data_IF_394821960412
#
_entry.id   IF_394821960412
#
_cell.length_a   1.000
_cell.length_b   1.000
_cell.length_c   1.000
_cell.angle_alpha   90.00
_cell.angle_beta   90.00
_cell.angle_gamma   90.00
#
_symmetry.space_group_name_H-M   'P 1'
#
loop_
_entity.id
_entity.type
_entity.pdbx_description
1 polymer ?
#
# COMPACT_ATOMS: atom_id res chain seq x y z
N UNK A 1 2.44 2.12 -24.35
CA UNK A 1 3.11 2.19 -22.80
C UNK A 1 2.09 2.02 -22.08
N UNK A 2 1.74 1.05 -21.13
CA UNK A 2 0.38 0.75 -20.33
C UNK A 2 0.20 2.01 -19.23
N UNK A 3 1.21 2.58 -18.95
CA UNK A 3 1.92 3.04 -17.66
C UNK A 3 0.29 3.98 -17.09
N UNK A 4 -0.46 3.41 -17.19
CA UNK A 4 -1.88 4.68 -16.59
C UNK A 4 -1.43 3.63 -14.95
N UNK A 5 -2.74 4.92 -13.97
CA UNK A 5 -3.25 4.37 -12.86
C UNK A 5 -3.56 3.18 -12.60
N UNK A 6 -4.30 3.07 -13.67
CA UNK A 6 -4.98 0.79 -13.04
C UNK A 6 -4.39 0.44 -13.60
N UNK A 7 -3.22 0.24 -14.38
CA UNK A 7 -2.38 -0.52 -14.64
C UNK A 7 -1.69 -0.77 -13.17
N UNK A 8 -0.89 0.32 -12.69
CA UNK A 8 -0.19 -0.10 -10.77
C UNK A 8 -1.28 -0.29 -10.29
N UNK A 9 -2.56 0.11 -10.25
CA UNK A 9 -3.27 -0.01 -8.76
C UNK A 9 -3.77 -2.20 -9.25
N UNK A 10 -4.12 -2.00 -10.36
CA UNK A 10 -3.93 -3.62 -10.63
C UNK A 10 -2.56 -4.76 -10.01
N UNK A 11 -1.43 -3.98 -10.43
CA UNK A 11 -0.43 -4.72 -9.94
C UNK A 11 -0.48 -4.58 -8.16
N UNK A 12 -0.67 -3.50 -7.78
CA UNK A 12 -0.85 -3.22 -6.03
C UNK A 12 -2.16 -4.22 -5.86
N UNK A 13 -2.64 -4.92 -6.22
CA UNK A 13 -3.70 -5.06 -5.52
C UNK A 13 -3.50 -7.00 -5.39
N UNK A 14 -3.03 -6.93 -6.31
CA UNK A 14 -1.86 -8.47 -6.14
C UNK A 14 -0.77 -8.43 -5.54
N UNK A 15 -0.31 -7.30 -5.43
CA UNK A 15 0.84 -7.72 -4.30
C UNK A 15 0.43 -7.53 -2.98
N UNK A 16 -0.98 -6.71 -2.94
CA UNK A 16 -1.83 -6.83 -1.36
C UNK A 16 -2.10 -7.76 -1.24
N UNK A 17 -3.04 -8.85 -1.80
CA UNK A 17 -3.47 -10.16 -1.88
C UNK A 17 -2.07 -11.16 -1.16
N UNK A 18 -1.01 -10.98 -1.61
CA UNK A 18 -0.35 -11.90 -1.36
C UNK A 18 0.08 -11.47 0.39
N UNK A 19 0.59 -10.38 0.29
CA UNK A 19 0.50 -9.95 2.17
C UNK A 19 -0.93 -10.45 2.68
N UNK A 20 -2.00 -10.05 2.20
CA UNK A 20 -3.00 -10.82 2.99
C UNK A 20 -2.70 -12.31 3.46
N UNK A 21 -2.47 -12.79 1.88
CA UNK A 21 -2.86 -14.78 2.48
C UNK A 21 -1.40 -15.23 3.57
N UNK A 22 -0.32 -14.22 3.65
CA UNK A 22 0.72 -14.89 4.65
C UNK A 22 0.77 -13.72 5.91
N UNK A 23 -0.65 -13.64 6.58
CA UNK A 23 -0.94 -12.85 7.52
C UNK A 23 0.15 -11.60 7.66
N UNK A 24 0.78 -10.58 6.77
CA UNK A 24 1.88 -9.47 6.42
C UNK A 24 3.18 -10.10 6.77
N UNK A 25 3.37 -11.58 8.05
CA UNK A 25 4.49 -11.88 8.24
C UNK A 25 5.21 -11.62 7.12
N UNK A 26 5.12 -12.20 5.59
CA UNK A 26 5.66 -12.15 4.19
C UNK A 26 4.83 -11.12 2.97
N UNK A 27 5.50 -10.79 2.64
CA UNK A 27 4.98 -9.49 1.98
C UNK A 27 5.96 -9.06 0.33
N UNK A 28 5.38 -9.01 -0.73
CA UNK A 28 5.74 -8.65 -1.76
C UNK A 28 5.72 -7.88 -2.25
N UNK A 29 6.85 -6.76 -3.16
CA UNK A 29 6.58 -5.15 -3.49
C UNK A 29 7.64 -5.75 -4.79
N UNK A 30 7.58 -4.47 -5.66
CA UNK A 30 8.30 -4.13 -6.60
C UNK A 30 9.41 -2.89 -5.98
N UNK A 31 10.59 -3.44 -6.60
CA UNK A 31 12.09 -2.40 -6.36
C UNK A 31 13.05 -2.35 -7.14
N UNK A 32 13.78 -1.35 -7.35
CA UNK A 32 15.05 -1.29 -7.99
C UNK A 32 14.18 0.09 -9.25
N UNK A 33 15.61 0.30 -10.01
CA UNK A 33 15.21 1.34 -10.81
C UNK A 33 13.85 1.34 -11.27
N UNK A 34 13.00 2.29 -11.63
CA UNK A 34 11.36 2.12 -12.10
C UNK A 34 10.66 0.80 -11.87
N UNK A 35 10.96 0.15 -10.57
CA UNK A 35 10.67 -0.65 -9.70
C UNK A 35 10.61 -2.36 -11.08
N UNK A 36 11.84 -2.43 -11.73
CA UNK A 36 12.25 -3.63 -12.06
C UNK A 36 12.31 -5.07 -11.80
N UNK A 37 12.23 -5.15 -10.28
CA UNK A 37 11.87 -6.46 -10.02
C UNK A 37 11.14 -6.90 -9.03
N UNK A 38 10.85 -7.75 -8.92
CA UNK A 38 9.98 -8.41 -7.62
C UNK A 38 10.63 -8.66 -6.17
N UNK A 39 10.39 -8.47 -5.23
CA UNK A 39 11.30 -8.82 -3.78
C UNK A 39 10.36 -9.05 -2.87
N UNK A 40 10.58 -10.32 -1.99
CA UNK A 40 10.01 -11.07 -0.93
C UNK A 40 10.61 -9.83 0.35
N UNK A 41 9.23 -9.34 1.08
CA UNK A 41 10.02 -9.01 2.29
C UNK A 41 9.55 -9.97 3.30
N UNK A 42 10.19 -9.36 4.70
CA UNK A 42 9.81 -9.51 5.78
C UNK A 42 8.78 -8.47 6.42
N UNK A 43 7.86 -9.12 7.41
CA UNK A 43 7.10 -7.83 7.83
C UNK A 43 6.08 -8.21 8.80
N UNK A 44 5.22 -7.71 9.46
CA UNK A 44 4.20 -7.60 10.31
C UNK A 44 2.80 -6.79 10.24
N UNK A 45 1.83 -7.21 10.71
CA UNK A 45 0.77 -5.93 10.99
C UNK A 45 0.82 -5.93 12.20
N UNK A 46 1.19 -5.00 12.60
CA UNK A 46 0.53 -4.11 13.97
C UNK A 46 0.19 -3.03 14.51
N UNK A 47 -0.38 -3.03 15.76
CA UNK A 47 -1.15 -1.98 16.05
C UNK A 47 -0.29 -0.51 15.82
N UNK A 48 -1.24 0.10 14.84
CA UNK A 48 -0.54 1.67 14.44
C UNK A 48 -0.34 2.25 15.27
N UNK A 49 -1.06 2.82 16.63
CA UNK A 49 -1.48 3.79 17.76
C UNK A 49 -2.09 4.74 17.48
N UNK A 50 -2.71 5.08 16.19
CA UNK A 50 -3.56 5.45 15.74
C UNK A 50 -4.98 5.37 16.18
N UNK A 51 -6.09 6.28 16.94
CA UNK A 51 -7.15 6.45 17.55
C UNK A 51 -8.19 7.01 16.57
N UNK A 52 -7.91 8.15 15.96
CA UNK A 52 -8.74 8.99 14.81
C UNK A 52 -8.16 9.06 13.43
N UNK A 53 -8.97 9.52 12.36
CA UNK A 53 -8.97 9.87 11.34
C UNK A 53 -9.97 11.10 10.92
N UNK A 54 -9.73 11.64 9.59
CA UNK A 54 -10.92 12.59 9.28
C UNK A 54 -10.92 12.21 8.27
N UNK A 55 -12.31 11.39 8.36
CA UNK A 55 -13.24 11.06 6.96
C UNK A 55 -13.10 12.25 5.52
N UNK A 56 -13.00 13.51 5.57
CA UNK A 56 -13.21 14.04 4.78
C UNK A 56 -11.41 14.37 3.88
N UNK A 57 -10.28 14.16 4.16
CA UNK A 57 -8.97 14.44 3.92
C UNK A 57 -8.21 13.13 4.80
N UNK A 58 -8.52 12.01 5.09
CA UNK A 58 -7.96 10.61 5.02
C UNK A 58 -7.03 10.92 6.29
N UNK A 59 -6.17 12.16 6.61
CA UNK A 59 -5.58 12.47 8.34
C UNK A 59 -5.80 11.36 9.25
N UNK A 60 -4.43 11.15 9.84
CA UNK A 60 -5.16 10.18 10.90
C UNK A 60 -4.49 10.40 12.00
N UNK A 61 -4.75 10.69 13.13
CA UNK A 61 -4.23 11.27 14.90
C UNK A 61 -3.95 9.97 15.92
N UNK A 62 -3.26 10.32 16.87
CA UNK A 62 -2.78 9.20 17.74
C UNK A 62 -4.00 9.55 18.84
N UNK A 63 -4.44 10.68 18.98
CA UNK A 63 -5.70 10.83 19.68
C UNK A 63 -7.22 11.09 19.42
N UNK A 64 -7.92 10.56 20.60
CA UNK A 64 -9.07 10.33 20.56
C UNK A 64 -9.78 11.67 19.89
N UNK A 65 -10.86 11.70 18.70
CA UNK A 65 -11.52 12.83 18.49
C UNK A 65 -12.66 12.91 19.60
N UNK A 66 -13.06 13.89 20.74
CA UNK A 66 -14.37 14.03 21.23
C UNK A 66 -15.18 15.31 20.92
N UNK A 67 -16.17 15.30 21.51
CA UNK A 67 -16.97 16.50 21.17
C UNK A 67 -16.80 17.45 21.10
N UNK A 68 -15.33 17.87 21.98
CA UNK A 68 -14.76 19.54 21.89
C UNK A 68 -13.51 19.52 21.14
N UNK A 69 -12.90 18.27 20.77
CA UNK A 69 -11.99 18.00 19.87
C UNK A 69 -12.13 17.03 18.96
N UNK A 70 -12.45 17.39 17.86
CA UNK A 70 -12.49 17.28 16.89
C UNK A 70 -11.79 17.63 15.04
N UNK A 71 -11.19 18.71 15.58
CA UNK A 71 -10.55 19.72 14.31
C UNK A 71 -9.55 18.81 13.72
N UNK A 72 -9.65 18.46 12.64
CA UNK A 72 -8.81 17.94 11.60
C UNK A 72 -7.66 19.29 11.45
N UNK A 73 -6.48 18.59 12.09
CA UNK A 73 -5.00 19.43 11.81
C UNK A 73 -4.71 19.99 10.51
N UNK A 74 -5.33 19.47 9.19
CA UNK A 74 -4.92 19.63 7.81
C UNK A 74 -5.73 19.89 7.46
N UNK A 75 -7.21 19.87 6.70
CA UNK A 75 -8.47 20.80 6.54
C UNK A 75 -9.41 21.79 7.17
N UNK A 76 -8.45 21.35 8.86
CA UNK A 76 -9.11 22.46 9.58
C UNK A 76 -10.91 22.21 9.79
N UNK A 77 -11.33 21.35 9.26
CA UNK A 77 -12.89 21.14 9.63
C UNK A 77 -12.90 20.15 10.55
N UNK A 78 -13.90 20.29 11.76
CA UNK A 78 -14.62 20.06 12.99
C UNK A 78 -14.95 18.44 12.65
N UNK A 79 -13.98 17.49 11.93
CA UNK A 79 -14.84 16.41 10.96
C UNK A 79 -14.49 14.55 11.47
N UNK A 80 -13.08 14.80 12.22
CA UNK A 80 -11.54 13.43 13.11
C UNK A 80 -13.32 12.57 13.64
N UNK A 81 -13.66 11.54 13.29
CA UNK A 81 -14.12 10.40 14.06
C UNK A 81 -12.98 9.38 14.64
N UNK A 82 -13.41 8.61 15.22
CA UNK A 82 -12.42 7.36 16.11
C UNK A 82 -12.94 6.68 15.80
N UNK A 83 -11.39 5.50 15.52
CA UNK A 83 -11.60 3.89 14.87
C UNK A 83 -12.43 3.04 15.24
N UNK A 84 -13.30 2.86 14.72
CA UNK A 84 -14.18 1.38 15.75
C UNK A 84 -13.35 0.20 16.29
N UNK A 85 -12.37 -0.18 15.52
CA UNK A 85 -11.40 -1.20 16.24
C UNK A 85 -10.03 -0.26 15.96
N UNK A 86 -9.05 -1.16 17.01
CA UNK A 86 -7.52 -0.81 16.84
C UNK A 86 -7.20 -0.68 15.26
N UNK A 87 -6.82 0.44 14.94
CA UNK A 87 -5.89 0.79 13.61
C UNK A 87 -4.87 -0.20 13.48
N UNK A 88 -4.86 -0.72 12.74
CA UNK A 88 -3.73 -2.17 12.64
C UNK A 88 -3.13 -0.84 11.35
N UNK A 89 -1.55 -1.38 10.96
CA UNK A 89 -0.77 -1.19 10.26
C UNK A 89 0.09 -2.03 9.80
N UNK A 90 0.53 -2.01 8.37
CA UNK A 90 1.39 -2.95 7.39
C UNK A 90 2.73 -2.54 7.58
N UNK A 91 3.52 -3.31 8.02
CA UNK A 91 4.76 -2.94 8.01
C UNK A 91 6.18 -3.53 7.39
N UNK A 92 6.62 -3.13 6.61
CA UNK A 92 7.91 -4.18 5.79
C UNK A 92 8.64 -3.96 6.42
N UNK A 93 10.65 -4.80 6.55
CA UNK A 93 11.37 -4.73 6.83
C UNK A 93 12.56 -4.79 5.76
N UNK A 94 12.62 -3.62 4.95
CA UNK A 94 13.80 -3.71 4.23
C UNK A 94 15.19 -3.81 4.61
N UNK A 95 15.70 -4.55 3.70
CA UNK A 95 16.88 -4.92 3.53
C UNK A 95 17.46 -6.12 4.99
N UNK A 96 16.48 -6.54 5.21
CA UNK A 96 15.97 -7.84 6.23
C UNK A 96 16.21 -8.68 5.12
N UNK A 97 17.54 -10.04 5.02
CA UNK A 97 17.26 -10.70 3.93
C UNK A 97 16.36 -12.14 4.83
N UNK A 98 15.54 -13.12 3.53
CA UNK A 98 14.53 -14.10 3.91
C UNK A 98 15.48 -15.19 4.95
N UNK A 99 16.22 -15.37 4.89
CA UNK A 99 17.27 -16.55 5.00
C UNK A 99 18.63 -16.15 5.01
N UNK A 100 19.01 -15.27 5.59
CA UNK A 100 20.59 -14.42 5.64
C UNK A 100 21.23 -14.98 6.36
N UNK A 101 22.12 -16.19 6.70
CA UNK A 101 23.10 -16.63 7.71
C UNK A 101 21.94 -17.54 8.11
N UNK A 102 20.83 -18.11 7.72
CA UNK A 102 19.93 -19.21 8.03
C UNK A 102 20.84 -20.92 8.08
N UNK A 103 20.84 -21.75 8.95
CA UNK A 103 21.71 -23.22 8.54
C UNK A 103 20.11 -24.19 8.37
N UNK A 104 19.80 -24.61 7.30
CA UNK A 104 18.98 -25.52 7.11
C UNK A 104 19.03 -27.02 7.93
N UNK A 105 20.34 -26.63 8.19
CA UNK A 105 20.59 -28.40 8.46
C UNK A 105 19.29 -29.01 9.89
N UNK A 106 19.01 -27.97 10.38
CA UNK A 106 18.67 -28.14 11.89
C UNK A 106 17.00 -28.44 11.49
N UNK A 107 16.56 -27.95 9.89
CA UNK A 107 14.99 -27.67 10.71
C UNK A 107 14.80 -28.65 10.17
N UNK A 108 13.23 -29.02 10.24
CA UNK A 108 12.47 -30.09 10.38
C UNK A 108 12.04 -30.19 8.70
N UNK A 109 11.69 -31.45 7.92
CA UNK A 109 11.23 -31.57 6.99
C UNK A 109 9.77 -30.44 6.69
N UNK A 110 9.14 -30.07 7.60
CA UNK A 110 7.97 -29.33 7.85
C UNK A 110 8.12 -28.19 7.39
N UNK A 111 8.98 -27.20 8.14
CA UNK A 111 9.70 -25.88 8.18
C UNK A 111 10.56 -25.49 6.48
N UNK A 112 11.20 -26.50 6.34
CA UNK A 112 11.87 -26.53 4.65
C UNK A 112 10.77 -26.71 3.57
N UNK A 113 9.51 -27.01 3.77
CA UNK A 113 8.23 -27.46 2.56
C UNK A 113 7.64 -26.34 2.69
N UNK A 114 6.94 -25.51 4.57
CA UNK A 114 6.48 -24.24 4.19
C UNK A 114 7.85 -22.72 3.73
N UNK A 115 9.13 -23.10 3.90
CA UNK A 115 9.89 -22.49 3.26
C UNK A 115 9.99 -22.94 1.30
N UNK A 116 10.19 -23.23 1.24
CA UNK A 116 9.55 -23.71 -0.63
C UNK A 116 8.59 -23.54 -0.90
N UNK A 117 7.16 -23.61 -0.04
CA UNK A 117 6.41 -23.21 -0.37
C UNK A 117 6.12 -21.85 -0.45
N UNK A 118 6.42 -21.14 0.41
CA UNK A 118 6.37 -18.86 0.10
C UNK A 118 7.32 -19.14 -0.97
N UNK A 119 8.42 -19.65 -1.57
CA UNK A 119 9.13 -19.28 -2.55
C UNK A 119 8.19 -19.67 -3.81
N UNK A 120 7.80 -20.81 -3.80
CA UNK A 120 6.27 -21.03 -4.71
C UNK A 120 5.68 -20.14 -5.04
N UNK A 121 4.56 -19.73 -4.01
CA UNK A 121 3.87 -18.84 -3.71
C UNK A 121 4.34 -17.31 -4.36
N UNK A 122 5.52 -16.91 -4.57
CA UNK A 122 6.09 -15.77 -4.65
C UNK A 122 6.46 -15.80 -6.27
N UNK A 123 6.49 -17.09 -6.71
CA UNK A 123 6.54 -17.30 -8.05
C UNK A 123 5.58 -16.89 -8.90
N UNK A 124 4.76 -17.81 -8.57
CA UNK A 124 3.29 -17.56 -8.67
C UNK A 124 2.60 -16.22 -8.88
N UNK A 125 2.80 -15.56 -7.78
CA UNK A 125 2.54 -13.97 -7.52
C UNK A 125 2.91 -13.23 -9.48
N UNK A 126 4.28 -13.51 -9.24
CA UNK A 126 5.01 -13.08 -10.92
C UNK A 126 4.68 -13.46 -11.85
N UNK A 127 4.01 -14.55 -11.97
CA UNK A 127 3.19 -15.29 -13.58
C UNK A 127 2.01 -14.58 -13.16
N UNK A 128 1.44 -14.61 -12.28
CA UNK A 128 -0.10 -13.72 -11.85
C UNK A 128 -0.08 -12.01 -12.10
N UNK A 129 1.19 -11.72 -12.01
CA UNK A 129 1.15 -10.35 -12.20
C UNK A 129 1.63 -9.98 -13.65
N UNK A 130 2.25 -10.65 -14.57
CA UNK A 130 2.21 -10.87 -15.78
C UNK A 130 0.83 -10.92 -16.78
N UNK A 131 0.23 -12.20 -16.38
CA UNK A 131 -0.60 -12.52 -17.12
C UNK A 131 -1.98 -11.54 -16.69
N UNK A 132 -1.66 -10.48 -15.44
CA UNK A 132 -2.74 -9.73 -15.56
C UNK A 132 -2.14 -8.31 -16.51
N UNK A 133 -1.06 -7.89 -16.02
CA UNK A 133 -0.42 -6.90 -17.56
C UNK A 133 -0.70 -7.77 -18.73
N UNK A 134 -0.71 -8.73 -19.27
CA UNK A 134 -0.85 -9.16 -20.84
C UNK A 134 -2.47 -8.85 -20.72
N UNK A 135 -3.42 -9.39 -19.81
CA UNK A 135 -5.40 -9.02 -19.82
C UNK A 135 -5.05 -7.46 -20.19
N UNK A 136 -4.33 -7.03 -19.83
CA UNK A 136 -4.85 -5.23 -19.76
C UNK A 136 -4.76 -5.09 -21.25
N UNK A 137 -3.30 -5.56 -21.32
CA UNK A 137 -2.85 -5.02 -23.32
C UNK A 137 -3.88 -5.05 -24.27
N UNK A 138 -4.08 -6.99 -23.60
CA UNK A 138 -5.22 -7.35 -24.61
C UNK A 138 -5.99 -6.46 -25.06
N UNK A 139 -7.12 -6.43 -23.80
CA UNK A 139 -8.34 -5.87 -23.91
C UNK A 139 -8.35 -4.31 -23.44
N UNK A 140 -7.57 -3.60 -23.34
CA UNK A 140 -7.80 -2.27 -23.34
C UNK A 140 -6.59 -1.14 -24.10
N UNK A 141 -7.00 -0.18 -24.20
CA UNK A 141 -6.10 1.09 -25.16
C UNK A 141 -5.66 2.00 -24.47
N UNK A 142 -4.86 2.48 -24.48
CA UNK A 142 -4.12 3.50 -23.54
C UNK A 142 -4.84 5.11 -24.67
N UNK A 143 -5.93 5.85 -23.89
CA UNK A 143 -5.97 7.17 -24.46
C UNK A 143 -5.38 8.33 -23.74
N UNK A 144 -5.35 9.42 -24.46
CA UNK A 144 -4.89 10.49 -23.20
C UNK A 144 -6.17 11.44 -23.15
N UNK A 145 -6.54 11.77 -22.57
CA UNK A 145 -7.25 12.70 -22.29
C UNK A 145 -7.35 14.41 -21.71
N UNK A 146 -7.47 15.23 -22.23
CA UNK A 146 -7.18 16.57 -21.63
C UNK A 146 -8.33 16.78 -20.80
N UNK A 147 -8.28 17.39 -19.30
CA UNK A 147 -9.45 17.65 -18.38
C UNK A 147 -8.87 19.59 -17.72
N UNK A 148 -9.85 20.06 -17.65
CA UNK A 148 -9.97 21.20 -16.82
C UNK A 148 -10.36 20.89 -15.54
N UNK A 149 -9.27 21.20 -14.52
CA UNK A 149 -9.46 21.60 -13.59
C UNK A 149 -9.89 22.68 -12.97
N UNK A 150 -10.72 23.16 -11.97
CA UNK A 150 -11.30 24.52 -11.64
C UNK A 150 -9.86 24.86 -10.66
N UNK A 151 -9.80 26.06 -10.55
CA UNK A 151 -8.46 26.78 -9.38
C UNK A 151 -8.95 28.10 -9.05
N UNK A 152 -9.01 27.91 -7.50
CA UNK A 152 -9.20 29.29 -6.96
C UNK A 152 -7.96 29.83 -6.71
N UNK A 153 -7.30 30.98 -6.84
CA UNK A 153 -6.13 31.77 -6.64
C UNK A 153 -6.58 33.04 -5.74
N UNK A 154 -5.73 33.75 -4.73
CA UNK A 154 -6.00 34.75 -4.00
C UNK A 154 -5.32 35.66 -5.31
N UNK A 155 -6.17 36.97 -5.39
CA UNK A 155 -5.61 38.00 -5.92
C UNK A 155 -5.52 39.53 -5.45
N UNK A 156 -4.99 40.21 -5.74
CA UNK A 156 -5.18 41.58 -5.15
C UNK A 156 -5.64 42.50 -6.01
N UNK A 157 -7.04 42.66 -4.96
CA UNK A 157 -8.10 43.99 -6.13
C UNK A 157 -7.82 45.60 -5.21
N UNK A 158 -7.95 46.41 -5.73
CA UNK A 158 -7.81 47.51 -5.64
C UNK A 158 -8.66 48.27 -4.73
N UNK A 159 -8.57 48.35 -3.40
CA UNK A 159 -9.85 48.89 -2.91
C UNK A 159 -10.47 50.22 -3.02
N UNK A 160 -11.73 49.96 -3.14
CA UNK A 160 -12.67 51.13 -3.04
C UNK A 160 -12.60 52.13 -1.89
N UNK A 161 -12.01 53.33 -1.75
CA UNK A 161 -11.36 54.15 -1.76
C UNK A 161 -12.55 55.40 -2.48
#
# INVERSE_FOLDING_TARGET
MICTQEFFSAQSALLAEFGEQHGYCWQAGMNGRSGGYLVLYQGELKPSGYKSYCPRCGQKNYQEATASNNTCGVCRQPTRMNFPHTHMQVVTYPGRGTDDGEDYEDWSMYELRERVKLVQELERLADRMVDKAIHLVRHYDVAEEEFFVSQTRKVLVKSAV
#
